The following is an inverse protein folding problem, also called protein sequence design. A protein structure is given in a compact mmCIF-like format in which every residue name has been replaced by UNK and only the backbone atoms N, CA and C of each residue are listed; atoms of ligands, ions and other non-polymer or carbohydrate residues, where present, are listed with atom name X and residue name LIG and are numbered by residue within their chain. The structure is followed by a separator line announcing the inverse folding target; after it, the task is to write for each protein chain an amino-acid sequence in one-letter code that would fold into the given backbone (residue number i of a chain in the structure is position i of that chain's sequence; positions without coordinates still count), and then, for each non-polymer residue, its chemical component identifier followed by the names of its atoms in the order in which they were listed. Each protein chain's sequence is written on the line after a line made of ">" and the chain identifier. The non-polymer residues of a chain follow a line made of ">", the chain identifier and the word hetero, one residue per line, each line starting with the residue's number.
data_IF_517656740542
#
_entry.id   IF_517656740542
#
_cell.length_a   1.000
_cell.length_b   1.000
_cell.length_c   1.000
_cell.angle_alpha   90.00
_cell.angle_beta   90.00
_cell.angle_gamma   90.00
#
_symmetry.space_group_name_H-M   'P 1'
#
loop_
_entity.id
_entity.type
_entity.pdbx_description
1 polymer ?
#
# COMPACT_ATOMS: atom_id res chain seq x y z
N UNK A 1 13.69 -22.67 20.89
CA UNK A 1 13.88 -23.46 19.61
C UNK A 1 12.08 -22.88 18.36
N UNK A 2 11.34 -23.08 18.63
CA UNK A 2 10.01 -22.82 17.95
C UNK A 2 9.75 -21.83 17.60
N UNK A 3 9.89 -20.76 18.87
CA UNK A 3 9.13 -20.18 18.91
C UNK A 3 10.10 -18.43 17.74
N UNK A 4 11.37 -18.90 17.57
CA UNK A 4 12.31 -18.51 16.80
C UNK A 4 11.74 -18.60 15.03
N UNK A 5 11.66 -19.19 14.89
CA UNK A 5 11.00 -20.11 13.36
C UNK A 5 9.37 -19.72 13.38
N UNK A 6 8.53 -19.76 14.17
CA UNK A 6 7.44 -19.18 13.77
C UNK A 6 7.17 -17.51 14.39
N UNK A 7 8.21 -16.71 14.65
CA UNK A 7 8.37 -15.28 14.54
C UNK A 7 9.17 -15.02 12.98
N UNK A 8 9.74 -15.88 13.01
CA UNK A 8 10.51 -15.62 11.23
C UNK A 8 9.20 -15.84 9.96
N UNK A 9 8.75 -16.96 10.17
CA UNK A 9 7.36 -17.15 8.74
C UNK A 9 6.49 -16.27 9.03
N UNK A 10 6.18 -15.49 10.81
CA UNK A 10 5.26 -14.05 10.57
C UNK A 10 5.64 -13.22 10.00
N UNK A 11 6.84 -12.71 9.97
CA UNK A 11 7.80 -11.67 9.46
C UNK A 11 7.67 -11.86 7.57
N UNK A 12 8.31 -13.03 7.05
CA UNK A 12 8.12 -12.87 6.23
C UNK A 12 6.28 -13.21 5.59
N UNK A 13 5.69 -14.02 6.14
CA UNK A 13 4.55 -13.26 5.37
C UNK A 13 3.62 -12.23 5.04
N UNK A 14 4.40 -11.31 6.00
CA UNK A 14 4.20 -9.88 6.61
C UNK A 14 4.59 -9.25 4.96
N UNK A 15 5.60 -9.65 5.08
CA UNK A 15 7.15 -8.85 3.73
C UNK A 15 5.82 -9.29 3.16
N UNK A 16 6.00 -10.80 2.51
CA UNK A 16 4.82 -10.86 1.32
C UNK A 16 3.84 -10.43 1.29
N UNK A 17 2.71 -9.72 2.49
CA UNK A 17 1.63 -9.31 1.52
C UNK A 17 1.95 -7.61 1.81
N UNK A 18 3.19 -7.00 2.48
CA UNK A 18 3.63 -5.72 1.82
C UNK A 18 3.86 -5.60 0.11
N UNK A 19 4.76 -6.41 -0.17
CA UNK A 19 5.11 -7.08 -1.36
C UNK A 19 4.07 -7.21 -2.00
N UNK A 20 3.27 -7.77 -1.95
CA UNK A 20 1.56 -8.38 -2.91
C UNK A 20 0.52 -6.65 -3.30
N UNK A 21 0.99 -6.28 -1.79
CA UNK A 21 0.34 -4.90 -2.33
C UNK A 21 0.76 -4.03 -2.92
N UNK A 22 2.30 -3.86 -2.52
CA UNK A 22 3.18 -2.71 -3.51
C UNK A 22 3.12 -2.92 -4.81
N UNK A 23 3.25 -4.48 -5.38
CA UNK A 23 3.33 -4.87 -6.44
C UNK A 23 1.81 -4.69 -7.25
N UNK A 24 0.55 -4.99 -6.16
CA UNK A 24 -0.64 -4.97 -7.05
C UNK A 24 -0.64 -3.04 -6.97
N UNK A 25 -0.36 -2.06 -6.48
CA UNK A 25 -0.07 -0.84 -6.45
C UNK A 25 0.38 -0.29 -7.83
N UNK A 26 1.67 -0.61 -7.99
CA UNK A 26 2.48 -0.74 -9.33
C UNK A 26 2.07 -1.15 -10.43
N UNK A 27 1.13 -2.04 -10.19
CA UNK A 27 0.27 -2.47 -11.70
C UNK A 27 -0.49 -1.65 -11.83
N UNK A 28 -1.77 -1.18 -11.13
CA UNK A 28 -2.15 0.11 -11.24
C UNK A 28 -1.62 1.03 -11.12
N UNK A 29 -0.59 1.28 -11.26
CA UNK A 29 0.12 2.61 -12.33
C UNK A 29 -0.43 2.94 -13.20
N UNK A 30 -0.88 3.52 -13.78
CA UNK A 30 -1.39 4.02 -15.13
C UNK A 30 -0.25 4.30 -15.83
N UNK A 31 0.52 3.67 -16.94
CA UNK A 31 1.78 4.42 -16.89
C UNK A 31 2.51 4.03 -18.31
N UNK A 32 0.93 3.37 -19.04
CA UNK A 32 1.21 3.11 -20.43
C UNK A 32 0.11 2.45 -21.27
N UNK A 33 -0.61 3.21 -22.06
CA UNK A 33 -1.07 2.69 -23.25
C UNK A 33 -3.24 2.99 -22.75
N UNK A 34 -3.66 3.56 -22.84
CA UNK A 34 -5.07 3.89 -23.53
C UNK A 34 -5.63 5.00 -23.35
N UNK A 35 -5.75 6.22 -23.84
CA UNK A 35 -6.69 7.25 -23.91
C UNK A 35 -8.11 7.30 -23.54
N UNK A 36 -8.72 6.79 -22.69
CA UNK A 36 -10.06 6.53 -22.04
C UNK A 36 -10.30 6.53 -20.65
N UNK A 37 -9.88 7.94 -20.25
CA UNK A 37 -11.06 8.07 -19.10
C UNK A 37 -11.31 7.37 -17.90
N UNK A 38 -10.65 6.56 -17.04
CA UNK A 38 -10.89 6.02 -15.77
C UNK A 38 -9.41 6.32 -14.88
N UNK A 39 -10.12 6.63 -13.66
CA UNK A 39 -8.73 6.51 -12.91
C UNK A 39 -8.86 5.62 -12.55
N UNK A 40 -7.38 4.94 -12.64
CA UNK A 40 -6.59 4.07 -11.38
C UNK A 40 -6.12 4.61 -10.12
N UNK A 41 -7.23 4.23 -9.08
CA UNK A 41 -6.85 4.78 -7.84
C UNK A 41 -7.40 3.63 -7.23
N UNK A 42 -7.08 3.76 -5.88
CA UNK A 42 -7.34 3.21 -4.85
C UNK A 42 -8.33 3.83 -4.44
N UNK A 43 -9.86 2.63 -3.60
CA UNK A 43 -10.96 3.64 -3.47
C UNK A 43 -10.36 4.56 -1.98
N UNK A 44 -10.36 5.13 -2.16
CA UNK A 44 -10.16 6.53 -0.76
C UNK A 44 -9.23 7.57 -1.13
N UNK A 45 -8.50 7.28 -2.58
CA UNK A 45 -7.68 8.44 -2.62
C UNK A 45 -8.46 9.50 -3.61
N UNK A 46 -8.17 10.41 -2.99
CA UNK A 46 -8.88 11.80 -3.21
C UNK A 46 -8.35 11.95 -4.56
N UNK A 47 -9.01 12.79 -5.75
CA UNK A 47 -8.47 12.52 -7.11
C UNK A 47 -9.49 14.03 -7.31
N UNK A 48 -9.31 15.17 -7.89
CA UNK A 48 -9.62 16.14 -8.28
C UNK A 48 -8.81 16.62 -9.30
N UNK A 49 -9.27 16.62 -10.53
CA UNK A 49 -9.14 16.81 -11.78
C UNK A 49 -9.93 17.84 -12.29
N UNK A 50 -9.32 19.00 -12.59
CA UNK A 50 -10.37 20.37 -13.35
C UNK A 50 -9.07 20.74 -14.97
N UNK A 51 -10.05 21.54 -15.42
CA UNK A 51 -9.10 22.13 -16.96
C UNK A 51 -7.91 22.42 -16.56
N UNK A 52 -7.34 22.80 -15.40
CA UNK A 52 -5.87 23.47 -15.41
C UNK A 52 -5.63 23.22 -13.90
N UNK A 53 -6.35 22.10 -13.34
CA UNK A 53 -5.92 21.54 -11.69
C UNK A 53 -6.16 20.41 -11.97
N UNK A 54 -4.71 19.79 -11.57
CA UNK A 54 -5.31 18.25 -10.81
C UNK A 54 -4.49 18.43 -8.86
N UNK A 55 -5.12 17.94 -8.31
CA UNK A 55 -5.05 17.20 -7.30
C UNK A 55 -5.32 16.26 -6.73
N UNK A 56 -4.23 15.69 -6.38
CA UNK A 56 -3.87 14.11 -6.29
C UNK A 56 -3.69 13.91 -4.25
N UNK A 57 -4.71 13.20 -3.49
CA UNK A 57 -4.40 13.24 -2.36
C UNK A 57 -4.45 11.71 -2.12
N UNK A 58 -3.35 10.67 -1.63
CA UNK A 58 -3.62 9.64 -1.36
C UNK A 58 -4.04 8.87 -0.05
N UNK A 59 -4.86 9.28 0.04
CA UNK A 59 -5.55 8.82 1.72
C UNK A 59 -5.77 7.68 1.97
N UNK A 60 -6.11 6.76 0.83
CA UNK A 60 -6.13 5.05 0.86
C UNK A 60 -4.89 4.11 1.25
N UNK A 61 -3.51 5.52 0.58
CA UNK A 61 -2.26 4.56 0.64
C UNK A 61 -1.64 5.01 1.67
N UNK A 62 -2.26 6.53 2.13
CA UNK A 62 -1.55 6.66 3.59
C UNK A 62 -1.99 6.15 4.74
N UNK A 63 -3.09 5.89 4.85
CA UNK A 63 -3.75 4.83 6.02
C UNK A 63 -3.06 3.55 6.26
N UNK A 64 -3.22 2.65 4.80
CA UNK A 64 -2.73 1.51 4.84
C UNK A 64 -1.39 1.67 4.98
N UNK A 65 -0.60 2.46 4.79
CA UNK A 65 1.24 2.18 5.11
C UNK A 65 1.10 2.76 6.82
N UNK A 66 0.57 3.62 7.22
CA UNK A 66 0.73 4.09 8.74
C UNK A 66 -0.19 2.80 9.49
N UNK A 67 -0.95 1.73 8.79
CA UNK A 67 -1.14 0.75 9.85
C UNK A 67 -0.37 -0.59 9.45
N UNK A 68 0.06 -0.55 9.02
CA UNK A 68 1.66 -1.72 8.45
C UNK A 68 2.36 -1.46 9.25
N UNK A 69 2.63 0.06 9.04
CA UNK A 69 3.97 1.02 10.04
C UNK A 69 3.63 0.48 11.79
N UNK A 70 2.17 1.17 11.78
CA UNK A 70 2.12 0.92 13.28
C UNK A 70 2.05 -0.72 13.61
N UNK A 71 1.64 -1.61 13.16
CA UNK A 71 1.68 -3.12 13.60
C UNK A 71 2.80 -3.88 13.56
N UNK A 72 3.43 -3.26 12.22
CA UNK A 72 5.31 -3.35 12.54
C UNK A 72 5.96 -3.15 14.14
N UNK A 73 5.79 -1.59 13.79
CA UNK A 73 6.44 -0.97 15.07
C UNK A 73 5.88 -1.95 16.77
N UNK A 74 3.96 -2.31 16.77
CA UNK A 74 3.63 -3.04 18.15
C UNK A 74 4.63 -4.03 18.40
N UNK A 75 4.75 -5.18 17.49
CA UNK A 75 5.31 -6.26 17.00
C UNK A 75 6.77 -6.15 17.25
N UNK A 76 7.74 -5.20 17.16
CA UNK A 76 8.85 -4.78 17.00
C UNK A 76 9.54 -4.45 18.80
N UNK A 77 8.63 -3.35 19.13
CA UNK A 77 8.66 -2.12 20.32
C UNK A 77 8.53 -2.89 21.85
N UNK A 78 6.96 -3.32 21.34
CA UNK A 78 6.10 -4.28 22.57
C UNK A 78 6.99 -5.65 22.87
N UNK A 79 8.07 -5.59 22.26
CA UNK A 79 9.09 -7.21 23.48
C UNK A 79 9.72 -6.79 24.09
#
# INVERSE_FOLDING_TARGET
>A
MPEFIGKMLIMLGLGIVVLGIVVSLLGKWPGEGTGLGWPGKLPGDIFIKRDNFTFYFPLGTSIVISLVGSLLLYFFLKR
#
